data_IF_062643146090
#
_entry.id   IF_062643146090
#
_cell.length_a   1.000
_cell.length_b   1.000
_cell.length_c   1.000
_cell.angle_alpha   90.00
_cell.angle_beta   90.00
_cell.angle_gamma   90.00
#
_symmetry.space_group_name_H-M   'P 1'
#
loop_
_entity.id
_entity.type
_entity.pdbx_description
1 polymer ?
#
# COMPACT_ATOMS: atom_id res chain seq x y z
N UNK A 1 -7.91 -12.27 -6.40
CA UNK A 1 -7.40 -14.04 -6.67
C UNK A 1 -6.34 -14.12 -5.34
N UNK A 2 -7.66 -15.13 -4.87
CA UNK A 2 -6.30 -16.22 -3.54
C UNK A 2 -5.54 -16.54 -4.17
N UNK A 3 -3.98 -16.73 -3.17
CA UNK A 3 -3.20 -17.51 -4.00
C UNK A 3 -2.92 -19.14 -3.88
N UNK A 4 -3.39 -19.52 -4.76
CA UNK A 4 -3.27 -20.97 -5.20
C UNK A 4 -4.32 -20.84 -6.45
N UNK A 5 -5.04 -19.87 -6.29
CA UNK A 5 -5.95 -19.40 -8.09
C UNK A 5 -5.49 -18.63 -9.17
N UNK A 6 -4.79 -18.77 -9.69
CA UNK A 6 -4.85 -18.24 -11.05
C UNK A 6 -5.46 -18.30 -12.52
N UNK A 7 -6.60 -17.84 -12.98
CA UNK A 7 -7.40 -17.71 -13.26
C UNK A 7 -6.42 -18.51 -14.89
N UNK A 8 -6.90 -19.70 -15.22
CA UNK A 8 -5.82 -20.23 -16.46
C UNK A 8 -6.02 -19.25 -17.71
N UNK A 9 -7.02 -18.96 -17.87
CA UNK A 9 -6.79 -17.67 -19.14
C UNK A 9 -5.74 -16.57 -18.65
N UNK A 10 -5.49 -15.91 -17.71
CA UNK A 10 -4.78 -14.85 -17.24
C UNK A 10 -3.43 -15.69 -17.38
N UNK A 11 -2.95 -16.96 -16.49
CA UNK A 11 -1.82 -17.57 -16.69
C UNK A 11 -1.24 -17.89 -17.93
N UNK A 12 -2.49 -18.41 -18.79
CA UNK A 12 -2.21 -18.47 -19.94
C UNK A 12 -1.54 -17.09 -21.06
N UNK A 13 -2.25 -15.88 -20.65
CA UNK A 13 -2.21 -14.84 -21.05
C UNK A 13 -0.70 -14.46 -21.29
N UNK A 14 -0.37 -14.45 -19.55
CA UNK A 14 0.47 -13.53 -19.20
C UNK A 14 2.02 -14.56 -19.44
N UNK A 15 1.55 -15.65 -19.46
CA UNK A 15 2.76 -17.14 -19.55
C UNK A 15 3.41 -16.71 -21.39
N UNK A 16 2.23 -16.81 -22.75
CA UNK A 16 2.25 -17.18 -23.63
C UNK A 16 2.76 -15.56 -24.50
N UNK A 17 2.05 -14.36 -24.23
CA UNK A 17 1.97 -13.74 -24.74
C UNK A 17 3.09 -12.89 -24.64
N UNK A 18 3.48 -12.46 -23.20
CA UNK A 18 4.42 -11.75 -22.41
C UNK A 18 5.49 -12.90 -22.09
N UNK A 19 5.73 -13.47 -21.55
CA UNK A 19 6.72 -14.15 -20.72
C UNK A 19 6.93 -14.22 -19.61
N UNK A 20 5.82 -13.86 -18.40
CA UNK A 20 5.67 -13.45 -17.01
C UNK A 20 4.92 -14.97 -16.40
N UNK A 21 5.32 -15.03 -15.72
CA UNK A 21 4.61 -16.17 -14.35
C UNK A 21 3.85 -15.53 -12.99
N UNK A 22 3.26 -15.58 -12.32
CA UNK A 22 2.87 -15.38 -11.04
C UNK A 22 3.20 -16.39 -10.34
N UNK A 23 4.25 -16.86 -9.27
CA UNK A 23 4.57 -17.71 -8.40
C UNK A 23 2.70 -18.12 -7.37
N UNK A 24 3.41 -19.27 -7.33
CA UNK A 24 2.29 -20.25 -6.18
C UNK A 24 2.31 -20.24 -4.81
N UNK A 25 3.22 -18.82 -4.52
CA UNK A 25 3.74 -18.65 -3.35
C UNK A 25 3.44 -17.35 -2.63
N UNK A 26 4.27 -16.96 -1.59
CA UNK A 26 3.55 -15.83 -0.59
C UNK A 26 4.93 -15.50 0.11
N UNK A 27 5.06 -14.08 -0.41
CA UNK A 27 6.66 -13.41 -0.27
C UNK A 27 6.60 -13.11 1.45
N UNK A 28 7.93 -13.45 1.93
CA UNK A 28 7.98 -13.54 3.49
C UNK A 28 9.48 -12.54 3.46
N UNK A 29 9.19 -11.30 4.37
CA UNK A 29 10.62 -10.18 4.35
C UNK A 29 10.56 -10.34 5.97
N UNK A 30 11.36 -10.82 6.70
CA UNK A 30 12.02 -10.65 7.91
C UNK A 30 12.24 -9.45 8.59
N UNK A 31 12.31 -8.16 7.63
CA UNK A 31 12.65 -7.10 7.79
C UNK A 31 11.39 -6.00 8.63
N UNK A 32 9.93 -6.97 8.50
CA UNK A 32 9.13 -6.27 8.75
C UNK A 32 7.95 -6.87 9.77
N UNK A 33 7.66 -6.17 10.38
CA UNK A 33 6.79 -7.17 11.29
C UNK A 33 5.03 -6.64 10.80
N UNK A 34 3.79 -7.52 10.26
CA UNK A 34 4.36 -8.98 10.13
C UNK A 34 4.87 -9.46 8.60
N UNK A 35 5.75 -10.50 8.77
CA UNK A 35 6.45 -10.75 7.45
C UNK A 35 6.08 -10.94 5.93
N UNK A 36 4.54 -11.50 6.15
CA UNK A 36 3.83 -11.85 5.46
C UNK A 36 3.58 -10.67 4.94
N UNK A 37 4.01 -8.88 4.92
CA UNK A 37 3.61 -7.72 4.06
C UNK A 37 5.67 -7.79 3.33
N UNK A 38 5.71 -7.64 2.49
CA UNK A 38 6.96 -7.70 1.41
C UNK A 38 6.97 -5.88 1.46
N UNK A 39 8.48 -5.60 1.60
CA UNK A 39 8.87 -4.27 1.44
C UNK A 39 9.65 -4.68 0.01
N UNK A 40 9.22 -3.12 -0.94
CA UNK A 40 9.80 -3.07 -1.84
C UNK A 40 11.87 -2.08 -1.66
N UNK A 41 12.49 -2.95 -2.03
CA UNK A 41 13.62 -2.43 -1.30
C UNK A 41 14.80 -2.21 -2.59
N UNK A 42 14.22 -2.23 -3.52
CA UNK A 42 15.19 -2.57 -4.99
C UNK A 42 13.93 -1.84 -6.47
N UNK A 43 14.32 -0.68 -6.75
CA UNK A 43 13.44 -0.27 -7.61
C UNK A 43 14.69 0.06 -9.15
N UNK A 44 13.69 -1.17 -10.50
CA UNK A 44 14.42 -0.62 -12.11
C UNK A 44 14.43 0.46 -12.26
N UNK A 45 14.96 0.84 -13.00
CA UNK A 45 15.34 1.86 -14.31
C UNK A 45 14.32 1.77 -15.15
N UNK A 46 12.96 2.82 -14.61
CA UNK A 46 12.29 2.45 -15.57
C UNK A 46 11.06 3.86 -15.06
N UNK A 47 10.54 5.07 -16.19
CA UNK A 47 9.35 5.66 -15.67
C UNK A 47 8.42 5.59 -14.94
N UNK A 48 8.01 4.45 -14.50
CA UNK A 48 6.83 3.93 -13.53
C UNK A 48 8.29 4.26 -11.94
N UNK A 49 9.09 4.00 -11.82
CA UNK A 49 9.90 3.74 -10.66
C UNK A 49 10.99 4.81 -10.15
N UNK A 50 10.91 5.74 -11.70
CA UNK A 50 12.26 6.96 -11.47
C UNK A 50 12.14 7.88 -10.27
N UNK A 51 10.49 8.12 -10.32
CA UNK A 51 10.97 9.51 -9.06
C UNK A 51 10.49 8.45 -7.66
N UNK A 52 10.19 8.05 -7.47
CA UNK A 52 9.70 7.25 -6.45
C UNK A 52 10.80 6.13 -5.43
N UNK A 53 12.01 5.66 -6.12
CA UNK A 53 12.77 4.80 -6.15
C UNK A 53 13.15 5.40 -4.85
N UNK A 54 13.18 6.42 -3.91
CA UNK A 54 13.34 7.12 -2.89
C UNK A 54 12.51 6.84 -1.67
N UNK A 55 10.94 6.40 -2.12
CA UNK A 55 9.93 5.65 -1.37
C UNK A 55 9.99 4.29 -1.32
N UNK A 56 9.64 4.12 0.06
CA UNK A 56 9.09 2.51 0.67
C UNK A 56 7.82 2.13 -0.01
N UNK A 57 7.33 0.78 -0.62
CA UNK A 57 6.26 0.50 -1.07
C UNK A 57 5.98 -0.56 -0.03
N UNK A 58 4.66 -1.21 0.34
CA UNK A 58 4.11 -2.24 1.13
C UNK A 58 3.63 -3.34 -0.05
N UNK A 59 4.14 -4.38 -0.35
CA UNK A 59 3.38 -5.56 -0.68
C UNK A 59 2.80 -6.47 0.39
N UNK A 60 1.08 -6.64 0.84
CA UNK A 60 1.05 -7.53 2.34
C UNK A 60 0.52 -8.68 1.07
N UNK A 61 0.77 -10.37 1.25
CA UNK A 61 0.69 -10.99 1.21
C UNK A 61 0.85 -11.35 -0.77
N UNK A 62 2.17 -10.36 -0.63
CA UNK A 62 2.84 -10.58 -2.28
C UNK A 62 2.82 -11.80 -2.94
N UNK A 63 3.10 -12.50 -4.10
CA UNK A 63 3.78 -13.66 -4.77
C UNK A 63 4.61 -12.71 -5.55
N UNK A 64 5.33 -13.66 -6.34
CA UNK A 64 6.88 -13.11 -6.84
C UNK A 64 6.04 -13.03 -8.14
N UNK A 65 6.83 -11.97 -9.16
CA UNK A 65 6.20 -12.54 -10.42
C UNK A 65 7.91 -12.81 -11.12
N UNK A 66 8.02 -13.61 -11.85
CA UNK A 66 9.05 -14.56 -12.50
C UNK A 66 8.39 -14.21 -14.10
N UNK A 67 10.14 -14.41 -14.68
CA UNK A 67 10.22 -14.58 -16.26
C UNK A 67 11.21 -15.87 -16.37
N UNK A 68 10.01 -16.50 -17.11
CA UNK A 68 10.93 -17.77 -17.23
C UNK A 68 11.18 -17.82 -18.73
N UNK A 69 10.84 -17.10 -19.95
CA UNK A 69 10.79 -17.51 -21.00
C UNK A 69 10.73 -15.64 -21.53
N UNK A 70 11.57 -15.09 -22.59
CA UNK A 70 11.51 -13.73 -23.02
C UNK A 70 10.74 -13.74 -24.52
N UNK A 71 9.49 -13.66 -25.15
CA UNK A 71 8.95 -13.87 -26.32
C UNK A 71 9.68 -12.41 -26.96
N UNK A 72 9.64 -13.17 -28.55
CA UNK A 72 10.00 -12.07 -29.13
C UNK A 72 9.09 -10.81 -29.43
N UNK A 73 10.25 -9.62 -29.44
CA UNK A 73 9.27 -8.33 -29.34
C UNK A 73 9.00 -7.69 -27.75
N UNK A 74 9.00 -8.50 -27.02
CA UNK A 74 9.08 -7.86 -25.60
C UNK A 74 9.79 -7.61 -24.73
N UNK A 75 9.71 -6.68 -24.09
CA UNK A 75 10.69 -6.01 -23.09
C UNK A 75 10.39 -5.90 -22.09
N UNK A 76 10.83 -6.78 -20.67
CA UNK A 76 10.44 -6.65 -19.66
C UNK A 76 11.05 -6.14 -18.61
N UNK A 77 10.62 -5.14 -17.70
CA UNK A 77 11.75 -4.83 -16.72
C UNK A 77 11.57 -4.68 -15.63
N UNK A 78 12.05 -5.55 -14.70
CA UNK A 78 11.41 -5.66 -13.36
C UNK A 78 11.17 -3.69 -12.65
N UNK A 79 9.90 -4.01 -12.25
CA UNK A 79 10.00 -2.33 -11.42
C UNK A 79 10.90 -2.54 -9.75
N UNK A 80 9.79 -3.68 -8.72
CA UNK A 80 10.01 -3.47 -7.18
C UNK A 80 10.82 -5.06 -7.65
N UNK A 81 11.57 -4.38 -6.35
CA UNK A 81 12.10 -6.26 -6.10
C UNK A 81 12.36 -5.90 -4.42
N UNK A 82 12.39 -6.84 -3.57
CA UNK A 82 12.63 -7.62 -2.03
C UNK A 82 13.78 -6.93 -1.73
N UNK A 83 14.15 -7.25 -0.38
CA UNK A 83 15.57 -7.44 0.14
C UNK A 83 16.25 -8.99 0.14
N UNK A 84 17.51 -8.83 0.10
CA UNK A 84 17.98 -9.89 -0.53
C UNK A 84 17.86 -11.40 0.85
N UNK A 85 17.43 -10.83 1.80
CA UNK A 85 16.89 -12.14 3.07
C UNK A 85 15.50 -12.02 3.21
N UNK A 86 14.83 -11.86 1.98
CA UNK A 86 12.96 -12.38 1.99
C UNK A 86 13.42 -13.66 0.94
N UNK A 87 12.55 -14.28 0.77
CA UNK A 87 12.07 -15.48 -0.18
C UNK A 87 10.53 -15.11 -0.72
N UNK A 88 10.56 -16.61 -0.91
CA UNK A 88 9.17 -16.71 -2.19
C UNK A 88 8.50 -18.09 -1.13
N UNK A 89 7.89 -18.16 -0.70
CA UNK A 89 7.36 -19.52 0.07
C UNK A 89 6.31 -20.15 -0.71
N UNK A 90 6.70 -21.57 -0.89
CA UNK A 90 6.15 -22.18 -1.35
C UNK A 90 4.81 -22.85 -0.87
N UNK A 91 5.54 -23.39 0.50
CA UNK A 91 4.31 -24.32 2.02
C UNK A 91 3.80 -23.09 2.66
N UNK A 92 2.53 -22.92 2.44
CA UNK A 92 2.01 -21.50 2.57
C UNK A 92 1.75 -21.70 4.55
N UNK A 93 1.51 -22.72 4.79
CA UNK A 93 1.07 -23.71 6.12
C UNK A 93 1.87 -23.33 6.76
N UNK A 94 3.68 -23.31 6.37
CA UNK A 94 4.85 -23.04 7.24
C UNK A 94 4.47 -21.70 8.03
N UNK A 95 4.05 -21.10 7.36
CA UNK A 95 3.71 -19.13 7.42
C UNK A 95 2.87 -19.21 9.11
N UNK A 96 2.15 -20.55 9.55
CA UNK A 96 1.75 -20.66 10.55
C UNK A 96 2.14 -20.76 12.19
N UNK A 97 3.47 -21.05 11.45
CA UNK A 97 4.68 -21.52 12.42
C UNK A 97 5.16 -20.07 13.17
N UNK A 98 5.52 -20.71 14.21
CA UNK A 98 6.79 -19.46 14.84
C UNK A 98 8.19 -19.55 13.93
N UNK A 99 8.84 -19.75 13.30
CA UNK A 99 9.71 -20.06 12.62
C UNK A 99 9.54 -20.69 11.32
N UNK A 100 9.40 -19.49 10.58
CA UNK A 100 9.64 -19.35 8.78
C UNK A 100 11.53 -18.97 8.34
N UNK A 101 11.43 -20.27 7.77
CA UNK A 101 12.95 -20.17 7.13
C UNK A 101 13.09 -21.12 5.94
N UNK A 102 13.43 -20.23 4.64
CA UNK A 102 13.25 -20.95 3.55
C UNK A 102 13.63 -22.21 3.15
N UNK A 103 12.86 -22.77 2.27
CA UNK A 103 13.07 -24.54 1.75
C UNK A 103 14.20 -24.44 0.60
N UNK A 104 15.49 -24.92 1.06
CA UNK A 104 16.96 -24.75 0.30
C UNK A 104 16.13 -25.99 -1.02
N UNK A 105 16.72 -25.34 -2.28
CA UNK A 105 15.54 -26.03 -3.53
C UNK A 105 14.32 -25.91 -3.76
N UNK A 106 13.29 -25.60 -2.94
CA UNK A 106 11.44 -25.64 -3.17
C UNK A 106 11.75 -23.46 -3.17
N UNK A 107 11.90 -22.93 -2.48
CA UNK A 107 12.08 -21.62 -2.44
C UNK A 107 12.58 -21.05 -3.54
N UNK A 108 11.99 -19.38 -3.83
CA UNK A 108 12.84 -19.11 -4.89
C UNK A 108 13.53 -17.75 -3.50
N UNK A 109 14.63 -18.14 -3.50
CA UNK A 109 15.57 -16.89 -2.43
C UNK A 109 15.34 -15.24 -3.09
N UNK A 110 15.62 -14.51 -2.10
CA UNK A 110 15.93 -13.03 -2.62
C UNK A 110 17.04 -12.64 -3.02
N UNK A 111 16.87 -11.50 -3.71
CA UNK A 111 15.70 -10.15 -4.15
C UNK A 111 14.86 -10.67 -5.08
N UNK A 112 13.46 -10.91 -4.62
CA UNK A 112 11.79 -11.50 -5.29
C UNK A 112 11.47 -10.48 -5.70
N UNK A 113 10.94 -10.43 -7.08
CA UNK A 113 10.36 -9.38 -7.86
C UNK A 113 8.83 -9.38 -7.43
N UNK A 114 8.45 -7.89 -7.19
CA UNK A 114 7.06 -7.87 -6.91
C UNK A 114 6.43 -7.46 -8.28
N UNK A 115 6.89 -6.98 -9.08
CA UNK A 115 6.16 -6.16 -9.73
C UNK A 115 7.31 -6.21 -11.49
N UNK A 116 6.40 -6.32 -13.00
CA UNK A 116 7.27 -6.07 -13.92
C UNK A 116 6.57 -4.91 -14.73
N UNK A 117 6.74 -3.97 -15.48
CA UNK A 117 6.57 -3.70 -16.74
C UNK A 117 6.69 -4.48 -18.37
N UNK A 118 6.10 -4.86 -19.09
CA UNK A 118 6.03 -5.03 -20.12
C UNK A 118 5.68 -4.11 -21.70
N UNK A 119 6.22 -3.87 -22.53
CA UNK A 119 6.03 -3.64 -23.58
C UNK A 119 6.37 -4.00 -24.57
N UNK A 120 5.42 -4.19 -26.05
CA UNK A 120 5.11 -5.07 -27.59
C UNK A 120 6.07 -3.62 -28.47
N UNK A 121 7.50 -3.97 -28.41
CA UNK A 121 8.10 -3.05 -29.24
C UNK A 121 8.06 -3.01 -30.65
N UNK A 122 7.28 -3.89 -31.19
CA UNK A 122 5.97 -3.84 -32.49
C UNK A 122 4.89 -3.16 -32.20
N UNK A 123 3.74 -3.44 -31.47
CA UNK A 123 2.77 -3.12 -31.21
C UNK A 123 2.41 -1.47 -30.09
N UNK A 124 3.40 -1.62 -30.02
CA UNK A 124 3.27 -0.49 -28.30
C UNK A 124 2.63 -0.68 -27.43
N UNK A 125 1.85 -1.80 -27.66
CA UNK A 125 1.08 -2.59 -26.34
C UNK A 125 2.41 -2.49 -24.69
N UNK A 126 1.10 -1.94 -23.63
CA UNK A 126 1.82 -1.77 -22.52
C UNK A 126 1.37 -2.74 -21.54
N UNK A 127 2.10 -3.04 -20.82
CA UNK A 127 1.50 -4.45 -19.63
C UNK A 127 2.30 -3.82 -18.40
N UNK A 128 1.33 -3.75 -16.63
CA UNK A 128 2.21 -3.91 -15.64
C UNK A 128 1.57 -4.60 -15.08
N UNK A 129 2.48 -6.04 -14.42
CA UNK A 129 1.96 -7.09 -13.52
C UNK A 129 2.52 -6.52 -11.96
N UNK A 130 1.67 -7.24 -11.28
CA UNK A 130 1.66 -6.69 -9.66
C UNK A 130 1.54 -8.27 -8.83
N UNK A 131 2.61 -9.14 -7.86
CA UNK A 131 2.39 -9.97 -7.56
C UNK A 131 1.26 -9.97 -6.36
N UNK A 132 0.17 -8.75 -5.92
CA UNK A 132 -0.75 -8.49 -5.27
C UNK A 132 -1.22 -7.20 -5.63
N UNK A 133 -2.98 -7.42 -5.20
CA UNK A 133 -3.52 -6.34 -5.38
C UNK A 133 -3.88 -5.49 -4.59
N UNK A 134 -3.67 -5.95 -3.60
CA UNK A 134 -4.34 -5.41 -1.64
C UNK A 134 -3.43 -4.17 -1.49
N UNK A 135 -2.26 -3.77 -1.94
CA UNK A 135 -0.78 -2.74 -2.17
C UNK A 135 -1.64 -1.31 -2.06
N UNK A 136 -2.82 -1.04 -3.45
CA UNK A 136 -3.75 -0.03 -3.57
C UNK A 136 -4.83 -0.42 -2.87
N UNK A 137 -5.38 -1.00 -1.81
CA UNK A 137 -6.82 -1.46 -0.84
C UNK A 137 -6.76 0.05 0.03
N UNK A 138 -7.78 0.52 0.60
CA UNK A 138 -8.17 1.26 1.71
C UNK A 138 -7.07 0.76 2.50
N UNK A 139 -6.46 -0.08 2.98
CA UNK A 139 -5.55 -0.06 3.98
C UNK A 139 -4.23 0.65 3.77
N UNK A 140 -4.07 0.08 2.37
CA UNK A 140 -2.38 0.03 1.94
C UNK A 140 -1.84 1.32 1.07
N UNK A 141 -2.93 2.12 0.36
CA UNK A 141 -2.69 2.56 -0.65
C UNK A 141 -1.96 4.09 -0.05
N UNK A 142 -2.44 5.03 0.86
CA UNK A 142 -1.92 5.85 1.76
C UNK A 142 -0.29 5.37 2.35
N UNK A 143 -0.25 4.26 2.19
CA UNK A 143 1.02 3.80 2.77
C UNK A 143 2.04 4.52 1.90
N UNK A 144 2.98 5.05 2.62
CA UNK A 144 4.26 4.97 1.64
C UNK A 144 4.13 5.55 0.63
N UNK A 145 5.31 4.77 -0.68
CA UNK A 145 4.63 5.42 -1.88
C UNK A 145 4.00 4.80 -2.73
N UNK A 146 3.22 3.80 -2.05
CA UNK A 146 2.24 2.61 -2.95
C UNK A 146 1.19 3.29 -3.96
N UNK A 147 0.18 4.60 -3.49
CA UNK A 147 -0.26 5.32 -4.50
C UNK A 147 0.45 6.15 -5.30
N UNK A 148 1.77 6.64 -4.99
CA UNK A 148 2.45 6.58 -6.14
C UNK A 148 2.87 6.09 -7.42
N UNK A 149 3.44 4.68 -6.74
CA UNK A 149 3.48 3.47 -7.82
C UNK A 149 2.28 3.39 -8.61
N UNK A 150 1.45 2.99 -7.69
CA UNK A 150 0.09 2.73 -8.73
C UNK A 150 -0.26 3.70 -9.78
N UNK A 151 -0.66 5.01 -9.56
CA UNK A 151 -0.84 5.95 -10.14
C UNK A 151 0.38 5.76 -11.23
N UNK A 152 1.18 5.87 -11.10
CA UNK A 152 2.69 5.94 -12.20
C UNK A 152 2.49 4.65 -13.30
N UNK A 153 1.87 3.27 -12.73
CA UNK A 153 2.06 2.17 -13.29
C UNK A 153 0.41 2.60 -14.19
N UNK A 154 -0.63 3.13 -14.00
CA UNK A 154 -1.89 3.24 -14.95
C UNK A 154 -1.34 4.58 -15.60
N UNK A 155 -0.79 5.84 -15.08
CA UNK A 155 -0.52 6.61 -16.46
C UNK A 155 0.32 6.35 -17.79
N UNK A 156 1.34 4.88 -17.53
CA UNK A 156 2.55 4.52 -17.64
C UNK A 156 1.97 3.30 -18.99
N UNK A 157 1.11 2.65 -18.36
CA UNK A 157 0.50 1.49 -19.05
C UNK A 157 -0.88 2.37 -20.18
N UNK A 158 -1.54 3.40 -19.63
CA UNK A 158 -2.12 4.27 -20.54
C UNK A 158 -1.73 5.06 -21.76
N UNK A 159 -0.16 4.84 -21.67
CA UNK A 159 0.60 5.45 -22.46
C UNK A 159 0.63 7.47 -22.15
N UNK A 160 -0.14 7.64 -21.25
CA UNK A 160 0.08 8.90 -20.61
C UNK A 160 1.41 9.67 -20.23
N UNK A 161 2.12 9.63 -20.95
CA UNK A 161 3.81 9.69 -20.25
C UNK A 161 3.98 11.38 -19.95
N UNK A 162 3.16 12.00 -20.38
CA UNK A 162 3.22 13.29 -19.79
C UNK A 162 3.03 14.00 -18.33
N UNK A 163 1.80 12.18 -17.46
CA UNK A 163 1.42 12.39 -16.59
C UNK A 163 2.13 11.87 -15.52
N UNK A 164 3.23 11.00 -16.10
CA UNK A 164 4.20 10.22 -15.11
C UNK A 164 5.43 11.55 -14.83
N UNK A 165 5.47 11.44 -13.21
CA UNK A 165 6.31 12.23 -12.60
C UNK A 165 5.39 13.84 -11.96
N UNK A 166 4.59 13.15 -11.56
CA UNK A 166 3.70 14.57 -10.49
C UNK A 166 4.08 14.13 -9.42
N UNK A 167 4.49 15.53 -8.93
CA UNK A 167 5.65 15.80 -7.68
C UNK A 167 4.42 15.32 -6.66
N UNK A 168 4.70 14.09 -6.43
CA UNK A 168 3.84 13.30 -4.85
C UNK A 168 3.06 14.76 -4.19
N UNK A 169 2.16 15.24 -3.76
CA UNK A 169 1.90 16.29 -2.98
C UNK A 169 1.84 15.74 -1.36
N UNK A 170 2.80 16.55 -0.75
CA UNK A 170 3.04 15.52 0.77
C UNK A 170 1.80 15.84 0.73
N UNK A 171 1.74 14.16 1.82
CA UNK A 171 0.03 14.09 2.73
C UNK A 171 0.23 14.96 3.72
N UNK A 172 -0.98 16.06 3.11
CA UNK A 172 -1.51 17.00 4.40
C UNK A 172 -1.81 16.19 5.75
N UNK A 173 -0.79 15.59 6.46
CA UNK A 173 -1.34 14.71 7.45
C UNK A 173 -2.48 15.95 8.34
N UNK A 174 -3.68 15.76 8.54
CA UNK A 174 -4.14 16.99 9.44
C UNK A 174 -4.35 16.03 10.54
N UNK A 175 -2.98 16.16 11.15
CA UNK A 175 -2.91 15.77 12.75
C UNK A 175 -4.09 16.75 13.55
N UNK A 176 -5.45 16.12 14.12
CA UNK A 176 -5.91 17.13 15.06
C UNK A 176 -4.97 17.17 16.32
N UNK A 177 -4.80 18.83 16.03
CA UNK A 177 -3.87 19.22 17.28
C UNK A 177 -5.22 19.18 18.61
N UNK A 178 -4.72 18.06 19.44
CA UNK A 178 -5.13 17.87 20.50
C UNK A 178 -5.10 19.29 21.74
N UNK A 179 -6.14 19.51 21.99
CA UNK A 179 -6.22 21.00 22.77
C UNK A 179 -5.00 21.14 24.14
N UNK A 180 -4.68 21.79 24.66
CA UNK A 180 -3.69 21.41 25.66
C UNK A 180 -4.22 21.38 27.00
N UNK A 181 -4.11 20.55 27.65
CA UNK A 181 -5.06 20.31 29.20
C UNK A 181 -5.23 21.69 29.70
N UNK A 182 -5.02 22.55 29.86
CA UNK A 182 -5.74 23.60 30.28
C UNK A 182 -6.58 24.10 29.56
N UNK A 183 -6.66 24.33 27.73
CA UNK A 183 -7.53 24.79 27.06
C UNK A 183 -9.02 23.70 27.13
N UNK A 184 -8.74 22.07 27.44
CA UNK A 184 -9.75 21.27 27.84
C UNK A 184 -10.25 22.05 29.15
N UNK A 185 -9.54 22.12 30.32
CA UNK A 185 -10.18 22.41 31.49
C UNK A 185 -10.98 23.88 31.27
N UNK A 186 -10.37 24.59 30.72
CA UNK A 186 -11.34 25.78 30.43
C UNK A 186 -12.84 25.88 29.49
N UNK A 187 -12.75 24.68 28.50
CA UNK A 187 -14.16 24.44 28.00
C UNK A 187 -15.02 23.56 29.04
N UNK A 188 -14.34 22.53 29.64
CA UNK A 188 -15.31 22.09 30.70
C UNK A 188 -15.94 22.55 31.70
N UNK A 189 -14.96 23.66 32.38
CA UNK A 189 -15.43 24.90 33.12
C UNK A 189 -16.60 25.50 32.46
N UNK A 190 -15.94 26.04 31.26
CA UNK A 190 -17.48 26.78 30.93
C UNK A 190 -18.66 26.41 30.41
N UNK A 191 -18.55 24.63 30.12
CA UNK A 191 -19.64 24.36 29.35
C UNK A 191 -20.52 23.24 30.42
N UNK A 192 -19.58 22.81 31.39
CA UNK A 192 -20.68 22.24 32.77
C UNK A 192 -20.86 22.60 33.92
N UNK A 193 -19.69 23.95 34.09
CA UNK A 193 -20.20 25.03 35.16
C UNK A 193 -20.38 26.06 34.88
N UNK A 194 -19.96 26.79 34.26
CA UNK A 194 -20.30 28.24 33.93
C UNK A 194 -21.72 28.50 33.37
N UNK A 195 -22.12 27.70 31.81
CA UNK A 195 -23.53 27.88 31.22
C UNK A 195 -24.45 27.72 32.22
N UNK A 196 -24.64 26.58 33.10
CA UNK A 196 -25.77 25.86 33.27
C UNK A 196 -25.77 26.97 35.21
N UNK A 197 -24.71 27.35 35.72
CA UNK A 197 -24.55 28.15 36.18
C UNK A 197 -25.42 29.31 36.05
N UNK A 198 -25.28 29.78 34.94
CA UNK A 198 -25.76 31.44 34.49
C UNK A 198 -27.68 31.19 34.60
N UNK A 199 -27.60 30.06 33.45
CA UNK A 199 -28.84 29.96 33.69
C UNK A 199 -29.77 29.42 35.31
N UNK A 200 -29.26 28.93 36.35
CA UNK A 200 -29.45 28.68 37.59
C UNK A 200 -29.93 30.21 37.93
N UNK A 201 -29.03 31.29 37.91
CA UNK A 201 -28.80 32.63 38.77
C UNK A 201 -29.68 32.98 38.09
N UNK A 202 -29.98 33.30 36.45
CA UNK A 202 -31.36 33.92 35.92
C UNK A 202 -32.78 33.36 36.19
N UNK A 203 -32.73 32.32 36.86
CA UNK A 203 -33.81 31.93 37.24
C UNK A 203 -34.50 32.03 38.37
N UNK A 204 -33.14 31.90 39.52
CA UNK A 204 -33.08 32.25 40.84
C UNK A 204 -33.62 33.89 40.69
N UNK A 205 -33.29 35.12 40.01
CA UNK A 205 -33.38 35.96 39.83
C UNK A 205 -34.99 36.20 39.04
N UNK A 206 -35.61 35.62 38.45
CA UNK A 206 -36.74 35.31 37.82
C UNK A 206 -37.61 35.62 39.02
N UNK A 207 -37.31 33.95 39.94
CA UNK A 207 -38.18 33.38 40.90
C UNK A 207 -38.15 34.96 42.03
N UNK A 208 -37.71 35.28 42.47
CA UNK A 208 -37.09 36.37 43.42
C UNK A 208 -37.99 37.28 43.49
N UNK A 209 -37.73 37.75 41.90
CA UNK A 209 -38.69 39.12 41.34
C UNK A 209 -40.14 38.92 41.12
N UNK A 210 -40.65 37.76 40.95
CA UNK A 210 -42.36 37.69 40.44
C UNK A 210 -42.79 37.38 42.35
N UNK A 211 -42.18 36.64 43.14
CA UNK A 211 -41.99 36.56 44.26
C UNK A 211 -42.55 37.92 45.30
N UNK A 212 -41.84 39.33 45.03
CA UNK A 212 -41.70 40.36 45.15
C UNK A 212 -42.87 41.26 44.78
N UNK A 213 -43.37 40.75 43.60
CA UNK A 213 -44.94 41.46 42.69
C UNK A 213 -45.76 40.75 43.38
N UNK A 214 -46.30 39.68 44.05
CA UNK A 214 -47.42 38.81 44.02
C UNK A 214 -47.24 39.91 46.24
#
# INVERSE_FOLDING_TARGET
>A
TDIGDSPEHLAGLLSNAWGLQLGLDMIVDLNIDPPIIAYGATYGQHPITEQISTLATLFPRARSVTTPGSPPNITLTPLVSTAENSWAETDITSLEGNQVSPDEGKDLLGPVTLAFAGENTLSGARLVVVGNAEFITNAYYTQYGNLNLALNMVDWASAQDNLLNLTPRPATTRSLITPTVTTQNLLLLGSVILLPGLVLLIGVIVWVRQRQRG
#
